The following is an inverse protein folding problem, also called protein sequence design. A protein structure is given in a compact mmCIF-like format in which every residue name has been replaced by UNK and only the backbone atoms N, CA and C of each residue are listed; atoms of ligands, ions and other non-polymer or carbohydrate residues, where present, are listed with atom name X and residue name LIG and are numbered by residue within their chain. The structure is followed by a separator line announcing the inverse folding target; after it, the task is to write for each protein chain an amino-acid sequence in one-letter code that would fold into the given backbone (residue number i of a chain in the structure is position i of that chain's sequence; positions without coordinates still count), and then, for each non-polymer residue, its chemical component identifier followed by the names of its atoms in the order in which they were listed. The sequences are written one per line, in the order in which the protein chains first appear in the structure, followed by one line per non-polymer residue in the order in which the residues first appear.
data_IF_495974362950
#
_entry.id   IF_495974362950
#
_cell.length_a   1.000
_cell.length_b   1.000
_cell.length_c   1.000
_cell.angle_alpha   90.00
_cell.angle_beta   90.00
_cell.angle_gamma   90.00
#
_symmetry.space_group_name_H-M   'P 1'
#
loop_
_entity.id
_entity.type
_entity.pdbx_description
1 polymer ?
#
# COMPACT_ATOMS: atom_id res chain seq x y z
N UNK A 1 23.09 0.57 -6.94
CA UNK A 1 22.51 1.68 -7.41
C UNK A 1 20.91 1.95 -8.37
N UNK A 2 19.90 1.91 -7.77
CA UNK A 2 18.94 1.40 -9.01
C UNK A 2 18.60 2.92 -9.34
N UNK A 3 18.76 3.31 -10.69
CA UNK A 3 18.14 4.51 -11.27
C UNK A 3 16.44 5.14 -10.86
N UNK A 4 16.80 5.68 -9.93
CA UNK A 4 14.86 6.14 -9.76
C UNK A 4 14.84 7.44 -10.14
N UNK A 5 13.99 7.73 -10.52
CA UNK A 5 13.22 9.46 -10.76
C UNK A 5 12.14 9.75 -9.43
N UNK A 6 12.58 10.47 -8.84
CA UNK A 6 12.31 11.13 -7.92
C UNK A 6 10.67 12.18 -8.10
N UNK A 7 10.04 12.78 -7.69
CA UNK A 7 9.09 12.93 -7.34
C UNK A 7 9.19 14.93 -7.50
N UNK A 8 9.73 14.21 -6.06
CA UNK A 8 10.10 15.58 -5.49
C UNK A 8 11.50 15.33 -4.65
N UNK A 9 12.17 15.93 -3.61
CA UNK A 9 13.27 16.26 -2.81
C UNK A 9 12.99 15.34 -1.24
N UNK A 10 11.78 15.02 -1.14
CA UNK A 10 11.77 15.11 0.23
C UNK A 10 12.31 14.00 1.32
N UNK A 11 12.26 12.48 0.37
CA UNK A 11 13.19 11.27 0.62
C UNK A 11 12.56 10.97 1.43
N UNK A 12 11.40 10.22 1.37
CA UNK A 12 10.11 9.84 2.76
C UNK A 12 10.58 8.57 2.70
N UNK A 13 10.88 8.19 1.46
CA UNK A 13 11.04 6.83 1.36
C UNK A 13 12.69 6.24 1.02
N UNK A 14 13.42 5.30 1.95
CA UNK A 14 14.53 4.23 1.71
C UNK A 14 14.23 3.10 0.98
N UNK A 15 15.49 2.77 0.14
CA UNK A 15 15.63 1.62 -1.07
C UNK A 15 15.92 0.50 -0.12
N UNK A 16 15.95 -0.28 0.46
CA UNK A 16 16.37 -1.75 1.20
C UNK A 16 16.94 -3.02 0.20
N UNK A 17 17.71 -3.44 0.41
CA UNK A 17 17.69 -4.53 -0.62
C UNK A 17 18.49 -5.59 0.55
N UNK A 18 17.25 -7.45 0.05
CA UNK A 18 17.93 -8.63 1.16
C UNK A 18 17.94 -9.40 0.33
N UNK A 19 18.77 -10.25 -0.01
CA UNK A 19 19.01 -11.41 -0.49
C UNK A 19 18.63 -11.44 -2.13
N UNK A 20 19.03 -10.10 -2.47
CA UNK A 20 18.75 -9.89 -3.81
C UNK A 20 17.46 -9.13 -4.28
N UNK A 21 16.58 -8.69 -3.45
CA UNK A 21 15.18 -8.77 -3.49
C UNK A 21 14.77 -6.94 -3.23
N UNK A 22 15.05 -6.35 -3.40
CA UNK A 22 14.86 -4.64 -3.47
C UNK A 22 13.01 -4.71 -3.02
N UNK A 23 13.08 -3.51 -1.78
CA UNK A 23 11.85 -3.28 -1.85
C UNK A 23 12.40 -1.88 -0.40
N UNK A 24 10.87 -1.16 -0.64
CA UNK A 24 10.53 -0.27 -0.52
C UNK A 24 10.35 0.23 1.14
N UNK A 25 10.42 0.93 1.71
CA UNK A 25 10.57 1.40 3.63
C UNK A 25 9.81 2.79 3.33
N UNK A 26 9.50 3.37 4.39
CA UNK A 26 8.44 4.29 4.80
C UNK A 26 9.14 4.60 5.95
N UNK A 27 9.86 6.14 6.21
CA UNK A 27 10.97 6.72 7.08
C UNK A 27 10.17 6.51 8.54
N UNK A 28 9.13 7.49 8.07
CA UNK A 28 7.85 7.48 9.34
C UNK A 28 7.26 6.47 9.89
N UNK A 29 7.69 5.10 9.12
CA UNK A 29 7.61 3.62 10.11
C UNK A 29 8.25 2.64 10.02
N UNK A 30 9.54 3.42 10.16
CA UNK A 30 10.87 2.19 10.55
C UNK A 30 11.00 2.64 12.31
N UNK A 31 9.73 2.16 12.50
CA UNK A 31 9.85 2.06 14.02
C UNK A 31 9.79 0.69 15.10
N UNK A 32 10.26 0.31 16.35
CA UNK A 32 9.61 -0.69 16.87
C UNK A 32 8.79 -1.13 16.76
N UNK A 33 8.50 -2.53 16.97
CA UNK A 33 7.02 -3.27 16.67
C UNK A 33 6.29 -3.60 15.19
N UNK A 34 7.34 -3.17 13.99
CA UNK A 34 6.71 -3.02 13.21
C UNK A 34 7.26 -3.58 12.06
N UNK A 35 7.16 -4.27 11.19
CA UNK A 35 7.85 -4.61 9.76
C UNK A 35 6.69 -3.99 8.90
N UNK A 36 7.31 -3.50 7.77
CA UNK A 36 6.67 -2.95 6.59
C UNK A 36 7.78 -3.01 5.45
N UNK A 37 7.05 -3.21 4.18
CA UNK A 37 7.43 -2.92 2.66
C UNK A 37 6.58 -2.67 2.15
N UNK A 38 7.11 -2.12 0.77
CA UNK A 38 6.53 -2.14 -0.51
C UNK A 38 7.51 -2.53 -1.38
N UNK A 39 6.53 -3.93 -2.25
CA UNK A 39 7.87 -4.71 -2.99
C UNK A 39 8.35 -3.59 -4.19
N UNK A 40 9.24 -4.51 -5.27
CA UNK A 40 9.50 -3.77 -6.06
C UNK A 40 9.67 -4.68 -7.08
N UNK A 41 9.49 -4.56 -8.90
CA UNK A 41 9.07 -5.67 -9.72
C UNK A 41 10.50 -6.95 -9.90
N UNK A 42 11.82 -6.43 -8.79
CA UNK A 42 12.76 -7.03 -9.37
C UNK A 42 13.20 -8.11 -8.28
N UNK A 43 14.34 -8.88 -8.18
CA UNK A 43 14.38 -10.05 -7.49
C UNK A 43 13.30 -11.47 -7.17
N UNK A 44 12.39 -11.52 -7.96
CA UNK A 44 11.78 -12.40 -8.15
C UNK A 44 12.41 -13.50 -9.40
N UNK A 45 11.42 -14.77 -9.78
CA UNK A 45 11.46 -15.83 -10.46
C UNK A 45 10.50 -16.02 -11.98
N UNK A 46 9.43 -14.88 -11.63
CA UNK A 46 8.21 -14.83 -13.05
C UNK A 46 9.11 -14.19 -14.47
N UNK A 47 8.62 -14.41 -15.43
CA UNK A 47 9.14 -14.01 -16.90
C UNK A 47 8.31 -13.19 -17.59
N UNK A 48 8.31 -12.96 -18.26
CA UNK A 48 7.94 -12.66 -19.44
C UNK A 48 7.23 -10.72 -19.14
N UNK A 49 5.94 -10.68 -19.58
CA UNK A 49 5.47 -9.54 -18.44
C UNK A 49 5.31 -9.26 -17.10
N UNK A 50 5.38 -10.39 -16.62
CA UNK A 50 5.69 -10.55 -15.06
C UNK A 50 6.87 -9.98 -14.17
N UNK A 51 8.03 -10.09 -14.72
CA UNK A 51 9.37 -10.26 -14.36
C UNK A 51 9.50 -9.21 -13.43
N UNK A 52 9.74 -9.17 -12.68
CA UNK A 52 10.43 -10.40 -12.26
C UNK A 52 9.45 -11.13 -11.09
N UNK A 53 9.01 -9.83 -10.03
CA UNK A 53 8.42 -10.28 -8.76
C UNK A 53 7.01 -9.73 -8.62
N UNK A 54 6.47 -10.31 -9.34
CA UNK A 54 4.83 -10.20 -9.67
C UNK A 54 4.28 -11.11 -8.65
N UNK A 55 3.42 -10.48 -7.68
CA UNK A 55 2.64 -11.26 -6.53
C UNK A 55 0.99 -11.24 -6.78
N UNK A 56 0.93 -11.22 -7.33
CA UNK A 56 -1.13 -11.30 -8.05
C UNK A 56 -1.05 -13.14 -8.50
N UNK A 57 -1.53 -13.82 -8.07
CA UNK A 57 -1.91 -15.20 -8.74
C UNK A 57 -3.17 -15.01 -9.76
N UNK A 58 -3.99 -13.68 -9.80
CA UNK A 58 -5.34 -13.59 -10.24
C UNK A 58 -4.80 -12.98 -12.00
N UNK A 59 -3.07 -12.79 -12.38
CA UNK A 59 -2.89 -12.24 -13.66
C UNK A 59 -2.45 -13.01 -14.55
N UNK A 60 -2.64 -14.06 -14.49
CA UNK A 60 -2.10 -15.69 -15.71
C UNK A 60 -0.91 -15.78 -15.86
N UNK A 61 0.15 -15.71 -14.37
CA UNK A 61 1.07 -15.88 -14.02
C UNK A 61 1.22 -17.56 -13.60
N UNK A 62 2.69 -18.16 -13.67
CA UNK A 62 2.69 -19.50 -13.32
C UNK A 62 2.57 -18.92 -11.83
N UNK A 63 1.90 -20.00 -10.85
CA UNK A 63 1.67 -20.22 -9.39
C UNK A 63 2.45 -20.22 -8.53
N UNK A 64 3.81 -21.20 -9.23
CA UNK A 64 4.61 -21.69 -8.57
C UNK A 64 5.80 -20.45 -8.76
N UNK A 65 6.03 -19.76 -9.73
CA UNK A 65 6.76 -18.50 -9.65
C UNK A 65 6.20 -17.57 -8.69
N UNK A 66 4.71 -17.07 -8.50
CA UNK A 66 4.01 -16.18 -7.78
C UNK A 66 4.21 -16.88 -6.61
N UNK A 67 4.13 -18.09 -6.03
CA UNK A 67 4.15 -18.53 -4.97
C UNK A 67 5.76 -18.28 -4.54
N UNK A 68 6.97 -18.69 -4.97
CA UNK A 68 8.38 -18.60 -4.79
C UNK A 68 8.46 -16.90 -4.41
N UNK A 69 8.05 -15.64 -5.18
CA UNK A 69 7.89 -14.71 -5.10
C UNK A 69 7.68 -13.95 -3.88
N UNK A 70 7.02 -14.79 -3.39
CA UNK A 70 6.19 -14.56 -1.88
C UNK A 70 6.75 -15.05 -0.74
N UNK A 71 7.84 -16.09 -0.82
CA UNK A 71 8.85 -16.41 -0.23
C UNK A 71 9.90 -15.62 -0.30
N UNK A 72 10.08 -14.92 -1.23
CA UNK A 72 11.43 -14.02 -1.51
C UNK A 72 11.11 -12.46 -0.39
N UNK A 73 10.33 -12.40 -1.18
CA UNK A 73 9.69 -10.97 -0.71
C UNK A 73 9.84 -11.30 0.89
N UNK A 74 8.79 -12.15 1.29
CA UNK A 74 8.94 -12.31 3.00
C UNK A 74 10.10 -12.69 3.60
N UNK A 75 11.18 -13.31 2.93
CA UNK A 75 12.28 -13.73 3.52
C UNK A 75 13.25 -11.92 3.33
N UNK A 76 13.02 -11.52 2.84
CA UNK A 76 14.01 -9.87 2.51
C UNK A 76 13.31 -8.81 3.60
N UNK A 77 11.96 -8.93 3.53
CA UNK A 77 11.08 -7.62 4.50
C UNK A 77 11.27 -8.56 5.88
N UNK A 78 10.98 -9.86 6.19
CA UNK A 78 11.02 -10.19 7.59
C UNK A 78 10.12 -10.65 8.00
N UNK A 79 9.12 -11.89 7.45
CA UNK A 79 7.74 -12.26 7.91
C UNK A 79 7.84 -13.85 7.17
N UNK A 80 6.63 -14.28 8.09
CA UNK A 80 6.52 -15.55 7.52
C UNK A 80 5.37 -15.63 6.58
N UNK A 81 5.80 -15.20 5.24
CA UNK A 81 4.81 -15.96 4.24
C UNK A 81 3.65 -17.00 4.03
N UNK A 82 3.72 -18.26 5.08
CA UNK A 82 2.48 -18.80 5.16
C UNK A 82 1.54 -18.15 6.32
N UNK A 83 1.87 -17.24 6.56
CA UNK A 83 0.78 -16.49 8.03
C UNK A 83 -0.01 -15.45 6.91
N UNK A 84 0.45 -15.01 5.41
CA UNK A 84 0.38 -14.08 5.17
C UNK A 84 -1.19 -14.16 4.66
N UNK A 85 -1.48 -12.70 4.93
CA UNK A 85 -3.51 -12.39 4.47
C UNK A 85 -3.51 -11.37 3.57
N UNK A 86 -4.31 -11.91 2.70
CA UNK A 86 -4.47 -10.97 1.55
C UNK A 86 -6.52 -10.88 1.35
N UNK A 87 -6.61 -9.73 0.62
CA UNK A 87 -8.21 -9.58 0.02
C UNK A 87 -8.33 -9.50 -1.62
N UNK A 88 -9.55 -9.70 -1.85
CA UNK A 88 -9.86 -9.42 -3.22
C UNK A 88 -10.49 -8.17 -3.19
N UNK A 89 -9.31 -7.58 -3.56
CA UNK A 89 -9.82 -5.75 -3.57
C UNK A 89 -10.40 -5.68 -5.05
N UNK A 90 -11.41 -4.59 -5.04
CA UNK A 90 -12.56 -4.32 -6.00
C UNK A 90 -12.69 -3.00 -6.41
N UNK A 91 -12.04 -2.08 -5.35
CA UNK A 91 -11.85 -0.51 -5.88
C UNK A 91 -12.79 -0.03 -5.06
N UNK A 92 -13.16 -0.40 -3.98
CA UNK A 92 -14.82 -0.08 -2.67
C UNK A 92 -14.37 0.64 -1.62
N UNK A 93 -14.82 0.56 -0.02
CA UNK A 93 -14.37 0.70 1.23
C UNK A 93 -14.33 -0.08 2.03
N UNK A 94 -14.64 -1.27 1.56
CA UNK A 94 -15.18 -2.15 2.86
C UNK A 94 -13.76 -2.61 3.61
N UNK A 95 -13.49 -2.14 4.82
CA UNK A 95 -12.57 -2.31 5.76
C UNK A 95 -13.26 -3.73 6.64
N UNK A 96 -11.58 -4.58 6.91
CA UNK A 96 -11.95 -6.37 7.68
C UNK A 96 -11.10 -6.24 8.42
N UNK A 97 -11.86 -6.61 9.36
CA UNK A 97 -10.57 -6.70 11.06
C UNK A 97 -10.23 -8.43 10.38
N UNK A 98 -8.75 -8.29 10.08
CA UNK A 98 -7.83 -9.67 10.47
C UNK A 98 -8.06 -9.88 11.77
N UNK A 99 -8.34 -11.59 11.87
CA UNK A 99 -7.82 -11.95 13.06
C UNK A 99 -6.82 -13.44 12.90
N UNK A 100 -6.41 -14.09 14.08
CA UNK A 100 -5.76 -15.51 14.23
C UNK A 100 -6.19 -16.30 13.11
N UNK A 101 -7.57 -16.45 12.97
CA UNK A 101 -8.07 -17.46 12.47
C UNK A 101 -8.21 -17.14 10.92
N UNK A 102 -7.19 -15.91 10.36
CA UNK A 102 -7.15 -15.84 8.89
C UNK A 102 -5.82 -15.79 8.40
N UNK A 103 -4.93 -16.16 9.42
CA UNK A 103 -3.67 -16.52 9.32
C UNK A 103 -3.48 -17.71 8.37
N UNK A 104 -3.07 -17.13 6.59
CA UNK A 104 -2.56 -17.93 5.53
C UNK A 104 -3.70 -17.84 4.66
N UNK A 105 -4.96 -17.04 5.04
CA UNK A 105 -6.09 -17.06 4.01
C UNK A 105 -5.49 -16.49 2.36
N UNK A 106 -5.74 -16.98 1.53
CA UNK A 106 -5.17 -16.63 -0.32
C UNK A 106 -3.33 -16.82 -0.50
N UNK A 107 -2.86 -17.62 0.67
CA UNK A 107 -1.60 -18.02 0.31
C UNK A 107 -1.39 -19.42 0.63
N UNK A 108 -2.05 -20.18 1.73
CA UNK A 108 -1.61 -21.39 1.60
C UNK A 108 -3.12 -22.02 2.32
N UNK A 109 -4.06 -21.78 2.13
CA UNK A 109 -5.45 -22.14 2.45
C UNK A 109 -6.03 -20.72 1.11
N UNK A 110 -7.44 -21.36 0.76
CA UNK A 110 -8.68 -20.35 0.27
C UNK A 110 -9.27 -19.02 1.30
N UNK A 111 -9.05 -18.54 0.87
CA UNK A 111 -9.90 -17.10 1.31
C UNK A 111 -11.31 -16.93 0.87
N UNK A 112 -11.75 -16.42 2.34
CA UNK A 112 -13.07 -16.08 2.03
C UNK A 112 -13.58 -14.28 2.24
N UNK A 113 -12.01 -13.80 2.51
CA UNK A 113 -12.06 -12.27 2.17
C UNK A 113 -12.26 -11.53 0.90
N UNK A 114 -13.36 -11.71 0.29
CA UNK A 114 -13.58 -11.03 -0.84
C UNK A 114 -14.52 -9.63 -0.62
N UNK A 115 -14.16 -8.72 -1.70
CA UNK A 115 -14.81 -7.37 -1.44
C UNK A 115 -14.22 -6.53 -0.74
N UNK A 116 -12.93 -6.80 -0.41
CA UNK A 116 -12.35 -5.78 0.56
C UNK A 116 -10.95 -5.10 0.04
N UNK A 117 -11.06 -3.97 0.02
CA UNK A 117 -10.27 -2.74 0.05
C UNK A 117 -9.35 -2.56 1.26
N UNK A 118 -9.74 -2.76 2.03
CA UNK A 118 -8.79 -2.43 3.84
C UNK A 118 -8.69 -3.45 4.59
N UNK A 119 -7.76 -3.94 5.08
CA UNK A 119 -7.58 -4.64 6.00
C UNK A 119 -6.82 -4.18 7.60
N UNK A 120 -7.08 -4.42 8.84
CA UNK A 120 -6.50 -4.02 9.78
C UNK A 120 -6.43 -5.34 10.59
N UNK A 121 -5.32 -5.31 11.91
CA UNK A 121 -5.07 -6.28 12.74
C UNK A 121 -4.62 -5.74 14.02
N UNK A 122 -4.79 -6.48 15.12
CA UNK A 122 -3.92 -5.84 16.13
C UNK A 122 -3.17 -7.48 17.09
N UNK A 123 -3.29 -8.27 15.85
CA UNK A 123 -2.29 -10.14 16.29
C UNK A 123 -0.79 -10.09 15.84
N UNK A 124 0.28 -10.15 16.42
CA UNK A 124 1.62 -10.37 16.23
C UNK A 124 1.82 -11.03 15.31
N UNK A 125 2.82 -11.09 14.27
CA UNK A 125 3.13 -12.01 13.53
C UNK A 125 2.54 -12.07 12.42
N UNK A 126 1.31 -11.37 12.24
CA UNK A 126 0.41 -11.87 10.85
C UNK A 126 0.46 -10.66 9.87
N UNK A 127 1.09 -10.81 9.05
CA UNK A 127 0.95 -10.15 7.70
C UNK A 127 0.44 -9.89 7.08
N UNK A 128 -0.16 -8.10 6.69
CA UNK A 128 -1.34 -8.06 6.38
C UNK A 128 -0.08 -7.88 4.52
N UNK A 129 -1.09 -8.73 3.31
CA UNK A 129 -0.83 -7.67 2.26
C UNK A 129 -1.91 -6.93 0.78
N UNK A 130 -1.74 -5.92 0.29
CA UNK A 130 -2.26 -5.62 -0.62
C UNK A 130 -2.14 -5.60 -2.00
N UNK A 131 -2.53 -5.14 -2.65
CA UNK A 131 -1.49 -5.05 -4.39
C UNK A 131 -1.48 -3.96 -5.58
N UNK A 132 -0.71 -3.76 -6.01
CA UNK A 132 -0.70 -2.28 -6.65
C UNK A 132 0.03 -2.61 -8.24
N UNK A 133 -0.38 -1.71 -9.05
CA UNK A 133 0.22 -1.03 -10.24
C UNK A 133 -0.61 -0.10 -10.20
N UNK A 134 -0.24 0.69 -9.98
CA UNK A 134 -0.32 2.54 -10.16
C UNK A 134 -1.59 3.07 -8.76
N UNK A 135 -2.43 2.31 -8.38
CA UNK A 135 -3.19 3.07 -7.25
C UNK A 135 -2.07 2.72 -6.12
N UNK A 136 -3.06 3.40 -4.74
CA UNK A 136 -2.50 4.12 -3.69
C UNK A 136 -2.04 3.19 -2.54
N UNK A 137 -1.41 2.74 -2.47
CA UNK A 137 -1.24 1.81 -1.07
C UNK A 137 -1.31 3.37 -0.06
N UNK A 138 -1.92 2.48 1.42
CA UNK A 138 -2.02 3.57 2.42
C UNK A 138 -1.98 3.05 3.35
N UNK A 139 -1.03 2.83 4.48
CA UNK A 139 -0.41 2.15 5.58
C UNK A 139 -0.89 3.16 6.85
N UNK A 140 -1.28 2.48 7.73
CA UNK A 140 -1.85 3.00 9.26
C UNK A 140 -0.93 2.00 10.21
N UNK A 141 -0.40 2.65 11.49
CA UNK A 141 -0.25 2.07 12.49
C UNK A 141 -0.39 3.02 13.75
N UNK A 142 -0.45 2.35 14.57
CA UNK A 142 -1.04 2.99 16.33
C UNK A 142 -0.11 2.06 17.07
N UNK A 143 0.70 2.96 16.95
CA UNK A 143 2.19 2.74 18.27
C UNK A 143 1.38 2.69 19.58
N UNK A 144 0.06 3.04 19.99
CA UNK A 144 -0.05 3.17 21.57
C UNK A 144 -1.36 1.98 21.58
N UNK A 145 -2.12 1.14 20.47
CA UNK A 145 -3.13 0.68 20.54
C UNK A 145 -2.47 -0.56 19.80
N UNK A 146 -0.98 -0.99 19.34
CA UNK A 146 -0.76 -1.82 18.88
C UNK A 146 -1.46 -2.45 18.03
N UNK A 147 -1.80 -1.28 17.08
CA UNK A 147 -2.64 -1.98 15.20
C UNK A 147 -2.17 -1.49 14.25
N UNK A 148 -2.04 -2.07 13.36
CA UNK A 148 -1.84 -2.15 11.90
C UNK A 148 -2.72 -2.06 10.96
N UNK A 149 -2.90 -1.39 9.62
CA UNK A 149 -3.65 -1.39 8.87
C UNK A 149 -3.10 -1.09 7.72
N UNK A 150 -3.85 -1.35 6.50
CA UNK A 150 -3.66 -0.91 5.19
C UNK A 150 -5.12 -0.72 4.03
N UNK A 151 -5.24 -0.04 3.62
CA UNK A 151 -5.90 0.09 2.59
C UNK A 151 -5.60 0.65 1.10
N UNK A 152 -6.25 0.19 -0.11
CA UNK A 152 -6.12 0.06 -1.70
C UNK A 152 -6.94 1.54 -1.80
N UNK A 153 -6.19 2.51 -2.47
CA UNK A 153 -6.83 3.60 -2.99
C UNK A 153 -6.74 3.85 -4.09
N UNK A 154 -7.49 3.44 -5.16
CA UNK A 154 -7.92 3.30 -6.13
C UNK A 154 -8.81 4.87 -6.40
N UNK A 155 -9.27 5.43 -7.66
CA UNK A 155 -9.32 6.84 -7.51
C UNK A 155 -11.24 6.73 -7.09
N UNK A 156 -11.72 5.58 -7.19
CA UNK A 156 -12.79 5.51 -6.53
C UNK A 156 -13.10 5.52 -5.16
N UNK A 157 -12.09 4.44 -4.25
CA UNK A 157 -11.89 4.24 -2.80
C UNK A 157 -11.33 5.51 -2.45
N UNK A 158 -10.74 6.47 -3.52
CA UNK A 158 -10.31 7.95 -2.89
C UNK A 158 -11.07 9.07 -3.12
N UNK A 159 -12.19 9.08 -3.73
CA UNK A 159 -12.75 9.66 -3.86
C UNK A 159 -14.34 9.32 -2.51
N UNK A 160 -14.44 8.02 -2.39
CA UNK A 160 -15.14 7.53 -1.46
C UNK A 160 -14.57 7.99 0.09
N UNK A 161 -13.20 8.18 0.23
CA UNK A 161 -12.60 8.05 1.22
C UNK A 161 -12.74 6.94 2.27
N UNK A 162 -11.97 6.20 1.56
CA UNK A 162 -11.75 4.82 2.11
C UNK A 162 -10.58 5.09 3.42
N UNK A 163 -10.00 6.01 3.35
CA UNK A 163 -9.24 6.48 4.87
C UNK A 163 -9.74 6.90 5.89
N UNK A 164 -11.32 7.39 5.88
CA UNK A 164 -12.02 7.92 6.87
C UNK A 164 -12.49 6.45 6.76
N UNK A 165 -12.91 5.78 6.75
CA UNK A 165 -13.72 4.77 7.02
C UNK A 165 -12.64 3.90 7.39
N UNK A 166 -11.50 3.62 7.43
CA UNK A 166 -10.26 3.01 7.98
C UNK A 166 -10.29 3.76 9.35
N UNK A 167 -10.08 4.58 9.25
CA UNK A 167 -10.31 5.44 10.59
C UNK A 167 -11.08 5.59 11.72
N UNK A 168 -12.07 5.24 10.95
CA UNK A 168 -13.44 4.97 11.88
C UNK A 168 -13.66 3.84 12.07
N UNK A 169 -13.18 2.76 11.46
CA UNK A 169 -13.02 1.23 11.52
C UNK A 169 -12.18 0.85 12.74
N UNK A 170 -10.58 1.35 12.78
CA UNK A 170 -9.78 1.55 13.68
C UNK A 170 -10.18 2.29 15.04
N UNK A 171 -10.96 3.03 14.91
CA UNK A 171 -11.83 3.79 16.24
C UNK A 171 -12.69 2.89 17.18
N UNK A 172 -13.55 2.16 16.12
CA UNK A 172 -14.16 1.56 17.01
C UNK A 172 -14.00 -0.02 17.60
N UNK A 173 -13.38 -0.03 16.45
CA UNK A 173 -12.72 -2.06 16.72
C UNK A 173 -11.08 -2.06 17.78
N UNK A 174 -10.95 -1.01 18.08
CA UNK A 174 -9.92 -0.84 18.84
C UNK A 174 -9.38 0.17 19.88
N UNK A 175 -10.21 1.21 19.59
CA UNK A 175 -10.23 2.41 20.29
C UNK A 175 -9.02 3.46 20.01
N UNK A 176 -8.55 2.92 18.86
CA UNK A 176 -7.44 4.18 18.15
C UNK A 176 -7.94 5.45 17.87
N UNK A 177 -7.25 6.31 17.97
CA UNK A 177 -7.52 8.12 18.11
C UNK A 177 -6.68 8.41 17.64
N UNK A 178 -6.94 9.33 15.80
CA UNK A 178 -7.01 9.67 14.91
C UNK A 178 -5.24 10.45 14.65
N UNK A 179 -4.98 11.25 15.77
CA UNK A 179 -4.16 12.17 16.66
C UNK A 179 -2.80 11.30 16.69
N UNK A 180 -2.93 9.93 16.94
CA UNK A 180 -1.74 8.85 17.55
C UNK A 180 -1.20 7.81 16.25
N UNK A 181 -2.19 7.90 15.18
CA UNK A 181 -1.76 7.41 13.62
C UNK A 181 -0.74 7.54 12.88
N UNK A 182 -0.20 6.95 12.87
CA UNK A 182 1.02 7.20 12.13
C UNK A 182 0.56 6.89 10.45
N UNK A 183 0.74 7.57 9.34
CA UNK A 183 0.60 6.72 8.05
C UNK A 183 1.45 7.51 6.99
N UNK A 184 1.30 6.38 5.88
CA UNK A 184 2.36 6.53 4.70
C UNK A 184 1.61 6.25 3.42
N UNK A 185 1.77 7.04 2.84
CA UNK A 185 1.19 6.97 1.32
C UNK A 185 2.00 6.35 0.33
N UNK A 186 1.73 5.64 -0.19
CA UNK A 186 3.38 4.55 -1.01
C UNK A 186 3.29 4.89 -2.17
N UNK A 187 4.36 4.40 -3.01
CA UNK A 187 4.71 4.15 -4.28
C UNK A 187 3.43 4.11 -5.08
N UNK A 188 3.14 5.22 -5.86
CA UNK A 188 1.65 5.06 -6.74
C UNK A 188 1.77 6.20 -8.38
N UNK A 189 0.91 6.15 -9.10
CA UNK A 189 1.27 7.11 -10.28
C UNK A 189 1.00 8.35 -9.73
N UNK A 190 1.84 9.25 -10.38
CA UNK A 190 1.96 10.62 -9.84
C UNK A 190 1.25 11.49 -10.77
N UNK A 191 0.50 12.67 -10.66
CA UNK A 191 -0.01 13.57 -11.46
C UNK A 191 0.12 13.91 -12.56
N UNK A 192 2.23 14.04 -12.86
CA UNK A 192 1.96 14.08 -14.21
C UNK A 192 2.17 13.04 -15.13
N UNK A 193 1.66 11.45 -14.47
CA UNK A 193 1.67 10.35 -15.15
C UNK A 193 -0.22 9.59 -15.43
N UNK A 194 -0.93 10.80 -14.25
CA UNK A 194 -2.48 9.81 -14.33
C UNK A 194 -2.95 11.07 -14.89
N UNK A 195 -3.24 11.05 -16.26
CA UNK A 195 -4.46 11.57 -17.33
C UNK A 195 -5.60 10.65 -17.06
N UNK A 196 -6.78 11.49 -16.82
CA UNK A 196 -7.57 11.23 -16.73
C UNK A 196 -9.08 11.85 -17.28
N UNK A 197 -10.61 11.07 -17.29
CA UNK A 197 -11.72 11.67 -18.19
C UNK A 197 -12.29 12.84 -17.02
N UNK A 198 -12.83 13.30 -18.00
CA UNK A 198 -13.82 14.63 -17.47
C UNK A 198 -14.91 13.96 -15.91
N UNK A 199 -15.33 12.50 -16.32
CA UNK A 199 -15.93 12.00 -15.00
C UNK A 199 -15.22 11.91 -13.95
N UNK A 200 -14.06 11.41 -13.90
CA UNK A 200 -13.50 11.30 -13.07
C UNK A 200 -13.21 12.54 -12.38
N UNK A 201 -12.79 13.84 -13.00
CA UNK A 201 -12.03 14.80 -12.78
C UNK A 201 -13.26 15.80 -11.94
N UNK A 202 -14.93 15.52 -12.59
CA UNK A 202 -15.89 16.10 -11.58
C UNK A 202 -15.90 15.26 -10.06
N UNK A 203 -15.85 13.60 -10.40
CA UNK A 203 -16.08 12.97 -8.95
C UNK A 203 -15.42 13.77 -8.14
N UNK A 204 -14.22 13.93 -7.75
CA UNK A 204 -13.14 14.54 -7.67
C UNK A 204 -13.60 16.24 -7.06
N UNK A 205 -14.00 16.84 -8.01
CA UNK A 205 -14.37 18.17 -7.72
C UNK A 205 -15.74 18.22 -6.97
N UNK A 206 -16.84 17.29 -6.95
CA UNK A 206 -17.93 17.01 -5.97
C UNK A 206 -17.59 16.55 -4.77
N UNK A 207 -16.69 15.75 -4.54
CA UNK A 207 -16.04 15.12 -3.39
C UNK A 207 -14.79 15.78 -2.67
N UNK A 208 -13.97 17.43 -3.43
CA UNK A 208 -14.09 18.07 -2.11
C UNK A 208 -13.61 19.01 -2.12
N UNK A 209 -13.11 20.34 -1.00
CA UNK A 209 -13.24 21.68 -1.28
C UNK A 209 -12.56 22.11 -2.37
N UNK A 210 -13.25 23.33 -3.23
CA UNK A 210 -12.49 23.83 -4.20
C UNK A 210 -11.11 24.27 -4.15
N UNK A 211 -10.31 24.69 -3.12
CA UNK A 211 -9.09 25.22 -2.92
C UNK A 211 -8.04 23.76 -3.39
N UNK A 212 -8.50 22.24 -2.46
CA UNK A 212 -8.02 21.14 -2.71
C UNK A 212 -7.99 20.79 -4.21
N UNK A 213 -9.61 20.61 -4.76
CA UNK A 213 -9.83 20.18 -6.10
C UNK A 213 -8.41 20.75 -7.14
N UNK A 214 -8.32 22.62 -6.67
CA UNK A 214 -7.61 23.09 -7.53
C UNK A 214 -6.16 22.84 -7.52
N UNK A 215 -6.08 22.34 -6.50
CA UNK A 215 -4.01 21.90 -6.29
C UNK A 215 -3.97 20.62 -6.02
N UNK A 216 -5.24 19.78 -6.64
CA UNK A 216 -4.46 18.30 -7.11
C UNK A 216 -5.44 17.87 -8.48
N UNK A 217 -5.87 18.91 -9.26
CA UNK A 217 -6.44 18.67 -10.77
C UNK A 217 -5.46 19.85 -11.47
N UNK A 218 -5.47 19.38 -12.79
CA UNK A 218 -4.91 20.20 -14.07
C UNK A 218 -5.17 19.72 -15.33
N UNK A 219 -6.02 20.26 -15.61
CA UNK A 219 -7.22 20.89 -17.12
C UNK A 219 -6.11 20.47 -17.94
N UNK A 220 -6.44 19.48 -19.08
CA UNK A 220 -5.03 19.71 -20.24
C UNK A 220 -5.52 20.24 -21.63
N UNK A 221 -6.88 20.06 -21.76
CA UNK A 221 -7.68 20.10 -22.78
C UNK A 221 -8.09 19.00 -22.83
N UNK A 222 -9.13 19.31 -24.37
CA UNK A 222 -9.97 17.67 -24.92
C UNK A 222 -10.73 17.02 -23.80
N UNK A 223 -11.16 17.60 -22.60
CA UNK A 223 -12.20 16.84 -21.57
C UNK A 223 -10.91 15.74 -20.85
N UNK A 224 -9.92 16.57 -20.96
CA UNK A 224 -8.57 15.51 -20.28
C UNK A 224 -7.98 16.32 -19.12
N UNK A 225 -7.41 15.78 -18.43
CA UNK A 225 -7.35 16.05 -16.54
C UNK A 225 -5.82 15.56 -16.04
N UNK A 226 -4.97 15.89 -15.57
CA UNK A 226 -4.07 15.42 -14.80
C UNK A 226 -4.91 15.69 -13.31
N UNK A 227 -4.50 13.90 -12.60
CA UNK A 227 -4.79 13.90 -10.94
C UNK A 227 -3.59 13.48 -9.98
N UNK A 228 -3.92 14.12 -8.83
CA UNK A 228 -3.09 14.00 -7.89
C UNK A 228 -3.60 13.10 -7.22
N UNK A 229 -3.31 11.73 -7.23
CA UNK A 229 -4.24 10.94 -6.18
C UNK A 229 -3.16 10.87 -4.60
N UNK A 230 -2.01 11.55 -5.17
CA UNK A 230 -0.98 11.49 -3.67
C UNK A 230 -1.39 12.60 -2.92
N UNK A 231 -1.83 14.04 -3.04
CA UNK A 231 -2.30 14.72 -2.63
C UNK A 231 -3.82 14.86 -1.98
N UNK A 232 -4.67 13.80 -2.92
CA UNK A 232 -5.85 13.45 -2.59
C UNK A 232 -6.27 12.63 -1.48
N UNK A 233 -4.94 11.77 -1.12
CA UNK A 233 -5.15 10.29 0.10
C UNK A 233 -4.53 11.45 0.81
N UNK A 234 -3.78 12.55 0.94
CA UNK A 234 -3.13 13.33 2.25
C UNK A 234 -4.49 14.05 2.58
N UNK A 235 -5.44 14.70 1.70
CA UNK A 235 -6.33 15.20 2.68
C UNK A 235 -7.51 14.74 2.96
N UNK A 236 -7.84 13.12 2.63
CA UNK A 236 -8.56 12.79 3.24
C UNK A 236 -7.77 11.96 4.64
N UNK A 237 -6.66 11.49 4.51
CA UNK A 237 -6.13 11.28 6.05
C UNK A 237 -5.90 12.64 6.81
N UNK A 238 -5.69 13.62 6.62
CA UNK A 238 -5.67 15.01 7.50
C UNK A 238 -7.26 15.34 7.56
N UNK A 239 -7.99 14.94 6.71
CA UNK A 239 -9.64 15.28 6.85
C UNK A 239 -10.19 14.05 7.90
N UNK A 240 -9.52 13.00 7.96
CA UNK A 240 -9.68 12.09 8.96
C UNK A 240 -9.46 12.04 10.30
N UNK A 241 -8.59 13.48 10.27
CA UNK A 241 -8.08 13.81 12.12
C UNK A 241 -6.32 13.46 12.11
N UNK A 242 -6.00 13.08 10.70
CA UNK A 242 -4.52 12.77 11.29
C UNK A 242 -3.65 13.76 11.35
N UNK A 243 -3.07 13.87 11.97
CA UNK A 243 -1.43 14.67 12.27
C UNK A 243 -0.84 15.04 10.76
N UNK A 244 -0.53 16.15 10.60
CA UNK A 244 0.17 16.20 9.07
C UNK A 244 1.46 15.62 9.07
N UNK A 245 2.12 16.17 10.30
CA UNK A 245 3.51 15.44 10.57
C UNK A 245 3.55 13.70 10.93
N UNK A 246 2.66 13.19 11.02
CA UNK A 246 2.41 11.76 11.37
C UNK A 246 2.04 11.41 9.89
N UNK A 247 1.85 11.86 8.99
CA UNK A 247 2.02 11.50 7.68
C UNK A 247 3.06 11.62 6.50
N UNK A 248 3.58 10.61 5.96
CA UNK A 248 4.52 10.61 4.83
C UNK A 248 3.89 10.22 4.12
N UNK A 249 4.22 11.31 2.53
CA UNK A 249 3.83 11.66 0.89
C UNK A 249 5.18 10.23 0.75
N UNK A 250 4.74 9.29 -0.47
CA UNK A 250 5.76 8.92 -1.20
C UNK A 250 6.50 10.03 -2.30
N UNK A 251 7.85 9.83 -2.31
CA UNK A 251 8.80 10.25 -3.58
C UNK A 251 8.64 9.32 -4.75
N UNK A 252 7.75 8.30 -5.09
CA UNK A 252 8.44 7.56 -5.76
C UNK A 252 7.26 7.62 -7.15
N UNK A 253 7.29 7.77 -8.54
CA UNK A 253 6.30 7.24 -8.79
C UNK A 253 6.62 6.00 -9.77
N UNK A 254 5.02 4.59 -9.72
CA UNK A 254 5.34 3.72 -10.66
C UNK A 254 5.72 3.44 -11.60
N UNK A 255 5.05 5.21 -12.33
CA UNK A 255 4.96 4.84 -13.71
C UNK A 255 5.94 5.55 -14.45
N UNK A 256 6.81 6.60 -13.47
CA UNK A 256 8.23 7.28 -14.31
C UNK A 256 9.13 6.07 -13.99
N UNK A 257 8.75 4.61 -12.98
CA UNK A 257 9.92 3.67 -12.61
C UNK A 257 9.41 2.16 -13.51
N UNK A 258 9.23 2.54 -14.45
CA UNK A 258 8.48 0.84 -15.07
C UNK A 258 9.38 -0.09 -14.97
N UNK A 259 11.11 0.30 -15.07
CA UNK A 259 11.92 -1.18 -15.14
C UNK A 259 12.61 -1.00 -13.81
N UNK A 260 11.58 -0.30 -12.62
CA UNK A 260 11.70 -0.89 -10.90
C UNK A 260 10.58 -1.14 -10.43
N UNK A 261 9.43 -0.40 -11.04
CA UNK A 261 8.14 -0.73 -10.47
C UNK A 261 7.04 -1.37 -11.64
N UNK A 262 6.27 -2.15 -11.32
CA UNK A 262 4.50 -2.54 -11.96
C UNK A 262 3.77 -1.07 -11.71
N UNK A 263 3.94 -0.48 -13.44
CA UNK A 263 2.78 0.58 -13.52
C UNK A 263 1.93 -0.34 -14.51
N UNK A 264 0.63 -0.10 -14.84
CA UNK A 264 -0.78 -0.31 -15.20
C UNK A 264 -0.43 0.70 -16.81
N UNK A 265 0.06 1.78 -16.29
CA UNK A 265 -0.41 2.62 -17.44
C UNK A 265 1.28 2.96 -18.64
N UNK A 266 1.93 2.66 -17.36
CA UNK A 266 3.13 2.40 -18.54
C UNK A 266 3.53 1.38 -19.14
N UNK A 267 2.56 0.40 -19.34
CA UNK A 267 3.02 -1.12 -19.11
C UNK A 267 1.10 -1.14 -20.83
N UNK A 268 0.47 -0.13 -20.36
CA UNK A 268 -0.58 -0.26 -21.37
C UNK A 268 -1.45 -1.43 -20.70
N UNK A 269 -1.18 -2.38 -19.44
CA UNK A 269 -1.94 -3.30 -18.89
C UNK A 269 -1.57 -4.76 -18.66
N UNK A 270 0.08 -4.50 -19.18
CA UNK A 270 0.72 -5.70 -19.79
C UNK A 270 1.41 -5.57 -18.48
N UNK A 271 1.83 -6.18 -17.45
CA UNK A 271 2.15 -6.31 -16.17
C UNK A 271 1.73 -7.36 -14.83
N UNK A 272 2.97 -7.37 -13.62
CA UNK A 272 2.40 -7.95 -12.41
C UNK A 272 2.01 -6.94 -11.81
N UNK A 273 1.53 -7.44 -10.43
CA UNK A 273 1.50 -6.55 -9.39
C UNK A 273 2.47 -6.67 -8.18
N UNK A 274 2.95 -5.35 -8.09
CA UNK A 274 3.50 -5.31 -6.74
C UNK A 274 2.34 -5.34 -5.15
N UNK A 275 3.48 -5.65 -4.19
CA UNK A 275 2.77 -5.27 -2.35
C UNK A 275 3.24 -4.69 -1.85
N UNK A 276 2.24 -4.62 -1.05
CA UNK A 276 2.34 -3.41 0.31
C UNK A 276 2.30 -4.64 1.35
N UNK A 277 2.85 -4.92 2.43
CA UNK A 277 3.10 -5.29 3.20
C UNK A 277 2.74 -4.37 4.89
N UNK A 278 2.87 -5.06 5.34
CA UNK A 278 2.37 -4.44 7.06
C UNK A 278 2.22 -5.64 7.83
N UNK A 279 3.14 -5.70 9.66
CA UNK A 279 3.26 -6.88 10.18
C UNK A 279 3.35 -6.32 11.83
N UNK A 280 2.41 -6.66 12.39
CA UNK A 280 2.99 -6.21 13.82
C UNK A 280 4.08 -7.14 14.19
N UNK A 281 4.82 -6.87 15.07
CA UNK A 281 6.72 -8.20 14.91
C UNK A 281 6.20 -8.01 16.98
N UNK A 282 5.87 -9.43 17.13
CA UNK A 282 6.49 -9.81 18.35
C UNK A 282 7.52 -8.98 19.17
N UNK A 283 7.64 -8.22 20.40
CA UNK A 283 8.97 -8.00 21.34
C UNK A 283 9.28 -9.53 21.57
N UNK A 284 10.53 -9.88 21.26
CA UNK A 284 11.34 -11.03 21.62
C UNK A 284 11.01 -10.22 22.97
N UNK A 285 9.95 -11.46 24.22
CA UNK A 285 10.58 -11.12 25.66
C UNK A 285 11.71 -11.20 25.50
N UNK A 286 12.13 -10.06 26.65
CA UNK A 286 13.66 -10.25 27.44
C UNK A 286 13.43 -11.37 28.40
N UNK A 287 14.64 -12.31 27.47
CA UNK A 287 14.64 -13.66 28.04
C UNK A 287 15.31 -13.56 29.92
N UNK A 288 14.56 -13.73 30.69
CA UNK A 288 14.98 -13.79 32.04
C UNK A 288 16.33 -14.37 31.69
N UNK A 289 18.19 -13.77 31.80
CA UNK A 289 18.74 -14.90 32.08
C UNK A 289 18.94 -14.61 33.48
N UNK A 290 18.16 -15.45 33.99
CA UNK A 290 18.53 -15.88 35.52
C UNK A 290 19.13 -17.58 35.54
N UNK A 291 20.82 -16.86 35.60
CA UNK A 291 21.37 -18.40 36.20
C UNK A 291 21.67 -19.36 35.96
#
# INVERSE_FOLDING_TARGET
MYNITYINQDKTTEIKEENGVPYIVFKNLELPGIVHGFSTRLGGVSEVIYSTMNLSFHRGDDMDAVMENHRRLAQAVGYDYRRLVFSDQVHETVIRKITEEDAGKGITRESDITETDGLMTNVKDLPLITFYADCVPVFFYDPVKEVVAMNHSGWRGTVKNISLHMVEALNKEYGCEASDLICAVGPSICQNCYEVSEDVAEAFQDAYLPEQYDKMTKKIGNGKYLLDLHRANYYNLTGAGILPDHINVTDICTCCNPDFLFSHRASHGKRGNLGAVIMLKSTADGGNVNE
#
